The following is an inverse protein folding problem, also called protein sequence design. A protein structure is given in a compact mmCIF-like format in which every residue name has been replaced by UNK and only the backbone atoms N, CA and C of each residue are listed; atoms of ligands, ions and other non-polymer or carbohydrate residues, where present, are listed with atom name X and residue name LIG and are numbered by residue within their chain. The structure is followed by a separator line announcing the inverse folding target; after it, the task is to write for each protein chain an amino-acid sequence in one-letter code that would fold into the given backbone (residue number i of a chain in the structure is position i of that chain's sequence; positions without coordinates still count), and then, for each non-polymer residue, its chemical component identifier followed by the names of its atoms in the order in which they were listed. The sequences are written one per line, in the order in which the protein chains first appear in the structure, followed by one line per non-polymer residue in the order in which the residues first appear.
data_IF_345185627262
#
_entry.id   IF_345185627262
#
_cell.length_a   1.000
_cell.length_b   1.000
_cell.length_c   1.000
_cell.angle_alpha   90.00
_cell.angle_beta   90.00
_cell.angle_gamma   90.00
#
_symmetry.space_group_name_H-M   'P 1'
#
loop_
_entity.id
_entity.type
_entity.pdbx_description
1 polymer ?
#
# COMPACT_ATOMS: atom_id res chain seq x y z
N UNK A 1 3.68 -5.30 25.09
CA UNK A 1 4.76 -4.57 23.93
C UNK A 1 4.34 -6.41 22.91
N UNK A 2 4.74 -7.83 22.98
CA UNK A 2 5.07 -8.35 22.12
C UNK A 2 3.77 -8.47 20.97
N UNK A 3 2.34 -7.76 21.79
CA UNK A 3 1.33 -7.51 20.40
C UNK A 3 1.39 -6.42 19.83
N UNK A 4 2.23 -5.32 20.20
CA UNK A 4 2.99 -4.11 19.66
C UNK A 4 3.72 -4.34 18.54
N UNK A 5 4.53 -4.93 18.78
CA UNK A 5 6.00 -5.57 17.85
C UNK A 5 5.90 -6.35 16.84
N UNK A 6 4.88 -7.57 17.29
CA UNK A 6 4.80 -8.73 16.54
C UNK A 6 3.52 -9.45 15.68
N UNK A 7 2.24 -9.36 17.21
CA UNK A 7 1.43 -10.24 16.55
C UNK A 7 0.09 -9.69 16.83
N UNK A 8 0.14 -8.28 17.31
CA UNK A 8 -1.23 -7.31 16.86
C UNK A 8 -1.61 -7.26 15.55
N UNK A 9 -2.93 -6.49 15.82
CA UNK A 9 -3.69 -6.48 14.05
C UNK A 9 -2.71 -5.54 13.36
N UNK A 10 -1.84 -4.49 14.31
CA UNK A 10 -1.01 -3.93 13.03
C UNK A 10 0.46 -4.02 14.03
N UNK A 11 0.99 -5.12 13.53
CA UNK A 11 2.39 -4.96 14.44
C UNK A 11 3.17 -3.69 13.59
N UNK A 12 4.30 -3.67 14.34
CA UNK A 12 5.53 -2.60 14.45
C UNK A 12 5.67 -2.94 13.56
N UNK A 13 6.42 -4.41 13.58
CA UNK A 13 8.28 -4.58 12.88
C UNK A 13 7.59 -5.16 11.54
N UNK A 14 6.47 -5.73 10.86
CA UNK A 14 6.51 -5.88 9.78
C UNK A 14 6.33 -4.89 8.92
N UNK A 15 5.84 -3.75 9.04
CA UNK A 15 4.89 -2.64 8.40
C UNK A 15 6.28 -1.72 8.67
N UNK A 16 7.50 -1.37 9.30
CA UNK A 16 8.43 -1.10 9.52
C UNK A 16 9.58 -0.99 8.22
N UNK A 17 9.71 -2.87 8.00
CA UNK A 17 10.51 -2.54 6.84
C UNK A 17 10.32 -2.66 5.64
N UNK A 18 8.59 -1.86 5.38
CA UNK A 18 8.66 -0.85 4.02
C UNK A 18 9.29 0.78 4.16
N UNK A 19 9.01 0.77 5.14
CA UNK A 19 10.09 2.09 5.33
C UNK A 19 11.47 2.18 5.14
N UNK A 20 11.99 0.90 5.85
CA UNK A 20 13.47 0.41 5.69
C UNK A 20 13.37 0.29 4.19
N UNK A 21 13.19 -0.29 3.57
CA UNK A 21 13.38 -0.99 2.39
C UNK A 21 13.31 0.66 1.76
N UNK A 22 12.20 1.32 1.74
CA UNK A 22 11.97 2.50 0.99
C UNK A 22 13.77 3.41 1.08
N UNK A 23 13.35 3.68 2.37
CA UNK A 23 15.08 4.38 2.70
C UNK A 23 16.12 3.83 2.11
N UNK A 24 16.40 2.62 2.14
CA UNK A 24 17.40 1.59 1.41
C UNK A 24 17.78 1.91 0.08
N UNK A 25 16.23 1.55 -0.94
CA UNK A 25 16.35 2.25 -2.17
C UNK A 25 17.00 3.11 -2.49
N UNK A 26 16.48 4.63 -1.52
CA UNK A 26 16.66 5.97 -1.96
C UNK A 26 18.37 6.02 -1.69
N UNK A 27 18.80 5.37 -0.74
CA UNK A 27 20.35 5.68 -0.81
C UNK A 27 21.17 4.86 -1.25
N UNK A 28 20.79 3.60 -1.84
CA UNK A 28 21.95 2.95 -2.50
C UNK A 28 21.34 2.75 -4.22
N UNK A 29 20.22 3.29 -4.28
CA UNK A 29 19.69 3.51 -5.39
C UNK A 29 20.40 1.88 -6.48
N UNK A 30 19.88 1.01 -6.30
CA UNK A 30 20.21 -0.68 -6.98
C UNK A 30 19.43 0.25 -8.34
N UNK A 31 20.20 -0.91 -9.58
CA UNK A 31 19.83 -0.71 -10.84
C UNK A 31 18.39 -1.53 -11.14
N UNK A 32 17.83 -0.20 -12.28
CA UNK A 32 16.21 -1.34 -12.77
C UNK A 32 16.48 -2.93 -12.63
N UNK A 33 17.62 -3.42 -13.28
CA UNK A 33 17.80 -4.82 -13.67
C UNK A 33 17.85 -5.40 -11.96
N UNK A 34 18.77 -4.82 -11.80
CA UNK A 34 18.11 -5.35 -9.82
C UNK A 34 16.93 -5.30 -9.33
N UNK A 35 15.92 -4.28 -9.20
CA UNK A 35 14.76 -3.98 -8.87
C UNK A 35 14.02 -5.37 -9.41
N UNK A 36 14.49 -5.04 -10.96
CA UNK A 36 13.56 -6.38 -11.82
C UNK A 36 13.66 -7.71 -11.70
N UNK A 37 14.91 -8.21 -11.35
CA UNK A 37 15.32 -9.06 -10.58
C UNK A 37 14.59 -9.77 -9.49
N UNK A 38 14.69 -9.15 -8.35
CA UNK A 38 14.36 -9.19 -7.00
C UNK A 38 12.42 -9.29 -7.08
N UNK A 39 11.94 -8.04 -7.69
CA UNK A 39 10.50 -8.65 -8.15
C UNK A 39 10.22 -9.50 -8.76
N UNK A 40 10.67 -9.73 -9.53
CA UNK A 40 10.46 -11.09 -10.36
C UNK A 40 10.42 -12.55 -9.73
N UNK A 41 11.99 -12.37 -9.07
CA UNK A 41 11.56 -13.45 -8.28
C UNK A 41 11.10 -13.19 -7.07
N UNK A 42 10.17 -12.70 -6.71
CA UNK A 42 9.54 -12.79 -5.51
C UNK A 42 8.11 -12.84 -6.30
N UNK A 43 7.84 -12.87 -7.28
CA UNK A 43 6.35 -13.63 -7.95
C UNK A 43 6.62 -14.89 -8.53
N UNK A 44 7.89 -15.37 -9.04
CA UNK A 44 7.86 -16.91 -8.68
C UNK A 44 7.56 -17.60 -7.40
N UNK A 45 8.20 -16.91 -6.34
CA UNK A 45 7.96 -17.55 -4.91
C UNK A 45 6.35 -17.31 -4.92
N UNK A 46 6.17 -16.01 -4.81
CA UNK A 46 4.59 -15.98 -4.50
C UNK A 46 3.26 -17.29 -5.37
N UNK A 47 3.83 -17.63 -6.88
CA UNK A 47 3.83 -18.28 -7.25
C UNK A 47 3.28 -19.59 -6.88
N UNK A 48 4.79 -19.99 -6.20
CA UNK A 48 5.06 -21.29 -5.57
C UNK A 48 4.35 -21.39 -4.67
N UNK A 49 3.65 -20.48 -3.67
CA UNK A 49 2.99 -20.57 -2.37
C UNK A 49 1.40 -20.59 -2.97
N UNK A 50 1.13 -20.25 -3.99
CA UNK A 50 -0.16 -20.22 -4.94
C UNK A 50 -0.68 -21.73 -4.90
N UNK A 51 0.98 -22.18 -5.89
CA UNK A 51 0.44 -24.23 -6.01
C UNK A 51 0.24 -24.51 -4.58
N UNK A 52 1.18 -24.20 -3.12
CA UNK A 52 1.04 -25.09 -2.15
C UNK A 52 -0.11 -24.72 -1.31
N UNK A 53 -0.41 -23.70 -1.65
CA UNK A 53 -1.93 -23.31 -1.03
C UNK A 53 -3.23 -24.48 -1.94
N UNK A 54 -2.92 -24.77 -3.03
CA UNK A 54 -3.90 -25.45 -3.92
C UNK A 54 -3.47 -27.15 -3.40
N UNK A 55 -2.54 -26.91 -3.21
CA UNK A 55 -2.33 -28.70 -2.89
C UNK A 55 -2.60 -28.63 -1.64
N UNK A 56 -2.69 -27.85 -0.35
CA UNK A 56 -2.88 -28.26 0.96
C UNK A 56 -4.38 -28.64 1.12
N UNK A 57 -4.79 -27.41 -0.02
CA UNK A 57 -6.49 -27.46 0.27
C UNK A 57 -6.74 -26.06 0.75
N UNK A 58 -5.94 -24.99 1.44
CA UNK A 58 -5.90 -24.13 1.84
C UNK A 58 -6.39 -22.93 1.21
N UNK A 59 -6.89 -21.56 1.86
CA UNK A 59 -7.01 -20.13 1.32
C UNK A 59 -5.24 -19.67 0.84
N UNK A 60 -5.65 -19.44 -0.48
CA UNK A 60 -4.29 -18.28 -0.64
C UNK A 60 -4.27 -17.33 -0.38
N UNK A 61 -5.43 -16.13 -0.23
CA UNK A 61 -5.24 -15.02 0.59
C UNK A 61 -6.15 -14.84 1.53
N UNK A 62 -6.22 -14.45 2.95
CA UNK A 62 -7.51 -14.30 3.82
C UNK A 62 -6.83 -12.92 4.55
N UNK A 63 -7.90 -11.64 4.82
CA UNK A 63 -7.55 -10.62 5.94
C UNK A 63 -6.77 -11.72 7.24
N UNK A 64 -7.59 -12.27 7.88
CA UNK A 64 -7.63 -13.38 8.98
C UNK A 64 -7.41 -14.23 8.80
N UNK A 65 -7.07 -15.25 9.66
CA UNK A 65 -7.68 -16.73 9.85
C UNK A 65 -6.07 -17.40 9.26
N UNK A 66 -6.15 -18.95 8.97
CA UNK A 66 -5.65 -19.84 8.27
C UNK A 66 -5.51 -19.45 7.00
N UNK A 67 -4.46 -18.94 6.45
CA UNK A 67 -4.49 -18.66 4.73
C UNK A 67 -2.95 -18.73 4.70
N UNK A 68 -2.31 -19.12 3.43
CA UNK A 68 -1.24 -19.06 2.99
C UNK A 68 -0.55 -17.61 2.69
N UNK A 69 -1.37 -16.51 2.52
CA UNK A 69 -1.33 -15.32 2.76
C UNK A 69 -2.13 -14.84 3.77
N UNK A 70 -1.26 -14.38 4.61
CA UNK A 70 -2.80 -13.43 5.95
C UNK A 70 -1.52 -11.88 5.80
N UNK A 71 -2.91 -10.66 6.16
CA UNK A 71 -2.88 -9.33 6.22
C UNK A 71 -2.87 -8.62 7.55
N UNK A 72 -3.60 -10.04 8.74
CA UNK A 72 -3.39 -9.25 9.75
C UNK A 72 -3.10 -10.90 10.86
N UNK A 73 -2.51 -11.08 11.72
CA UNK A 73 -0.63 -10.39 11.33
C UNK A 73 -0.46 -10.80 10.28
N UNK A 74 0.41 -9.64 9.53
CA UNK A 74 0.80 -10.08 7.94
C UNK A 74 2.18 -11.28 8.01
N UNK A 75 1.93 -12.22 7.30
CA UNK A 75 3.00 -13.34 7.38
C UNK A 75 4.45 -13.38 6.41
N UNK A 76 5.40 -13.77 6.34
CA UNK A 76 6.53 -14.23 5.59
C UNK A 76 6.02 -13.94 4.14
N UNK A 77 5.11 -15.21 3.52
CA UNK A 77 4.29 -14.92 2.11
C UNK A 77 3.75 -13.67 2.00
N UNK A 78 2.66 -12.99 2.70
CA UNK A 78 2.06 -11.80 2.21
C UNK A 78 3.39 -10.41 2.16
N UNK A 79 4.28 -10.71 2.97
CA UNK A 79 5.58 -9.38 2.71
C UNK A 79 6.35 -9.72 1.59
N UNK A 80 6.45 -11.16 1.08
CA UNK A 80 7.24 -11.43 -0.26
C UNK A 80 6.18 -10.61 -1.41
N UNK A 81 5.06 -10.85 -1.33
CA UNK A 81 4.07 -10.73 -2.51
C UNK A 81 3.93 -9.44 -2.37
N UNK A 82 4.09 -8.73 -0.77
CA UNK A 82 4.02 -7.54 -1.60
C UNK A 82 5.43 -6.52 -1.74
N UNK A 83 6.12 -6.83 -1.17
CA UNK A 83 7.52 -6.18 -1.42
C UNK A 83 7.46 -6.84 -3.41
N UNK A 84 7.41 -7.56 -3.35
CA UNK A 84 8.02 -7.99 -4.87
C UNK A 84 6.77 -7.04 -5.68
N UNK A 85 5.36 -6.45 -5.45
CA UNK A 85 4.77 -5.90 -6.28
C UNK A 85 4.92 -4.64 -6.12
N UNK A 86 5.63 -4.12 -4.62
CA UNK A 86 6.46 -2.78 -4.72
C UNK A 86 7.66 -2.54 -5.55
N UNK A 87 8.25 -3.10 -5.51
CA UNK A 87 9.74 -3.20 -6.29
C UNK A 87 9.00 -3.12 -7.72
N UNK A 88 8.56 -4.28 -8.56
CA UNK A 88 8.11 -3.93 -9.91
C UNK A 88 7.55 -2.91 -10.00
N UNK A 89 6.14 -1.70 -9.64
CA UNK A 89 5.65 -0.81 -9.49
C UNK A 89 6.70 0.36 -9.22
N UNK A 90 7.76 0.24 -8.27
CA UNK A 90 8.90 1.15 -8.73
C UNK A 90 9.39 1.10 -10.00
N UNK A 91 9.95 -0.09 -10.33
CA UNK A 91 10.61 -0.09 -11.86
C UNK A 91 9.68 -0.04 -13.18
N UNK A 92 8.71 -0.01 -13.00
CA UNK A 92 7.54 0.59 -13.84
C UNK A 92 7.70 2.16 -14.03
N UNK A 93 7.35 2.72 -12.79
CA UNK A 93 7.11 4.25 -12.89
C UNK A 93 8.52 5.08 -12.44
N UNK A 94 9.85 4.71 -11.99
CA UNK A 94 11.29 5.24 -12.26
C UNK A 94 11.27 6.22 -13.36
N UNK A 95 11.45 5.71 -14.32
CA UNK A 95 11.26 6.02 -15.78
C UNK A 95 10.59 6.89 -16.44
N UNK A 96 9.31 6.54 -16.10
CA UNK A 96 8.08 7.48 -16.54
C UNK A 96 8.04 8.53 -15.92
N UNK A 97 8.23 9.93 -17.21
CA UNK A 97 8.38 11.49 -16.93
C UNK A 97 7.02 11.41 -16.70
N UNK A 98 6.11 11.76 -15.52
CA UNK A 98 4.76 12.37 -15.44
C UNK A 98 4.02 11.72 -15.72
N UNK A 99 3.82 10.55 -15.11
CA UNK A 99 1.86 9.82 -15.15
C UNK A 99 1.10 11.06 -14.60
N UNK A 100 0.09 11.01 -15.77
CA UNK A 100 -0.63 11.99 -16.10
C UNK A 100 -1.14 12.11 -14.73
N UNK A 101 -1.23 13.22 -13.33
CA UNK A 101 -1.84 13.46 -11.67
C UNK A 101 -1.52 12.89 -11.24
N UNK A 102 -0.51 11.44 -11.29
CA UNK A 102 -0.59 10.28 -10.20
C UNK A 102 0.13 10.89 -8.96
N UNK A 103 1.30 11.87 -9.17
CA UNK A 103 2.06 12.44 -8.14
C UNK A 103 0.68 13.45 -7.25
N UNK A 104 -0.48 13.81 -7.48
CA UNK A 104 -1.54 14.19 -6.50
C UNK A 104 -1.62 13.24 -5.92
N UNK A 105 -1.93 11.86 -6.28
CA UNK A 105 -1.98 11.49 -5.25
C UNK A 105 -1.25 10.88 -4.19
N UNK A 106 -0.07 10.80 -4.16
CA UNK A 106 1.26 11.41 -3.47
C UNK A 106 1.26 12.33 -2.61
N UNK A 107 0.71 13.16 -2.85
CA UNK A 107 0.57 14.70 -2.36
C UNK A 107 -0.32 14.50 -0.99
N UNK A 108 -1.77 13.89 -1.41
CA UNK A 108 -2.36 13.28 -0.89
C UNK A 108 -2.70 12.03 0.19
N UNK A 109 -1.47 11.44 0.33
CA UNK A 109 -1.39 10.07 0.52
C UNK A 109 -2.15 10.10 1.90
N UNK A 110 -2.20 11.16 2.79
CA UNK A 110 -2.62 10.74 4.30
C UNK A 110 -4.46 11.07 4.28
N UNK A 111 -4.68 11.81 3.61
CA UNK A 111 -6.24 13.05 3.40
C UNK A 111 -6.68 11.27 2.73
N UNK A 112 -5.99 10.72 1.73
CA UNK A 112 -7.07 9.74 1.09
C UNK A 112 -7.02 8.36 2.19
N UNK A 113 -5.71 8.04 2.47
CA UNK A 113 -5.94 7.44 3.68
C UNK A 113 -6.61 7.23 4.87
N UNK A 114 -7.06 8.20 5.11
CA UNK A 114 -7.74 8.58 5.86
C UNK A 114 -9.40 8.33 5.55
N UNK A 115 -9.76 8.87 4.13
CA UNK A 115 -11.07 9.04 3.69
C UNK A 115 -11.58 7.94 2.64
N UNK A 116 -11.30 7.20 2.46
CA UNK A 116 -10.54 6.03 1.72
C UNK A 116 -11.47 4.40 2.28
N UNK A 117 -12.19 4.56 3.92
CA UNK A 117 -12.22 3.95 5.25
C UNK A 117 -13.94 4.00 5.55
N UNK A 118 -14.38 5.24 4.42
CA UNK A 118 -15.51 6.02 5.27
C UNK A 118 -16.40 5.32 4.04
N UNK A 119 -16.46 5.17 2.56
CA UNK A 119 -17.19 4.50 1.62
C UNK A 119 -16.83 3.11 1.78
N UNK A 120 -15.76 2.42 2.39
CA UNK A 120 -15.63 0.91 2.76
C UNK A 120 -16.55 0.54 3.78
N UNK A 121 -17.03 1.10 4.32
CA UNK A 121 -17.99 0.92 5.16
C UNK A 121 -19.19 0.36 4.99
N UNK A 122 -19.76 0.56 3.73
CA UNK A 122 -20.83 0.86 2.99
C UNK A 122 -20.88 -0.69 2.39
N UNK A 123 -19.87 -1.05 1.98
CA UNK A 123 -19.87 -2.79 1.77
C UNK A 123 -18.75 -3.68 2.27
N UNK A 124 -19.05 -3.56 3.37
CA UNK A 124 -18.68 -4.32 4.62
C UNK A 124 -19.93 -5.61 4.71
N UNK A 125 -21.35 -5.61 4.45
CA UNK A 125 -21.88 -6.29 4.84
C UNK A 125 -22.65 -7.28 3.84
N UNK A 126 -21.99 -6.90 2.28
CA UNK A 126 -22.44 -7.03 1.11
C UNK A 126 -21.99 -8.74 0.83
N UNK A 127 -22.90 -9.41 0.48
CA UNK A 127 -22.49 -11.01 -0.07
C UNK A 127 -22.35 -10.62 -1.62
N UNK A 128 -20.92 -10.03 -2.27
CA UNK A 128 -20.38 -10.02 -3.36
C UNK A 128 -20.11 -11.23 -3.55
N UNK A 129 -19.76 -12.12 -4.78
CA UNK A 129 -18.84 -12.77 -5.63
C UNK A 129 -17.70 -12.41 -5.82
N UNK A 130 -17.07 -13.25 -6.08
CA UNK A 130 -15.64 -12.74 -6.04
C UNK A 130 -15.44 -11.73 -7.44
N UNK A 131 -16.02 -11.72 -8.50
CA UNK A 131 -16.17 -11.43 -10.05
C UNK A 131 -16.55 -9.72 -9.31
N UNK A 132 -17.91 -9.53 -8.99
CA UNK A 132 -18.32 -8.33 -8.50
C UNK A 132 -17.39 -7.11 -7.20
N UNK A 133 -17.00 -8.22 -6.89
CA UNK A 133 -15.98 -7.97 -5.75
C UNK A 133 -14.39 -6.99 -6.35
N UNK A 134 -14.29 -7.95 -7.17
CA UNK A 134 -12.96 -7.71 -7.68
C UNK A 134 -13.14 -6.21 -8.86
N UNK A 135 -14.13 -6.11 -9.00
CA UNK A 135 -14.66 -4.82 -10.13
C UNK A 135 -14.83 -3.40 -9.26
N UNK A 136 -15.11 -3.92 -8.14
CA UNK A 136 -15.69 -2.47 -7.66
C UNK A 136 -14.53 -2.46 -6.52
N UNK A 137 -13.64 -3.22 -6.52
CA UNK A 137 -12.23 -2.73 -5.60
C UNK A 137 -11.49 -2.04 -6.93
N UNK A 138 -11.27 -2.67 -7.92
CA UNK A 138 -10.37 -2.29 -8.84
C UNK A 138 -11.30 -0.64 -9.32
N UNK A 139 -12.72 -0.47 -9.60
CA UNK A 139 -12.98 0.95 -10.14
C UNK A 139 -13.24 1.46 -8.77
N UNK A 140 -13.24 1.58 -7.60
CA UNK A 140 -12.90 2.11 -6.10
C UNK A 140 -11.70 2.75 -6.18
N UNK A 141 -10.35 2.07 -6.38
CA UNK A 141 -8.78 1.93 -6.33
C UNK A 141 -8.42 2.97 -7.40
N UNK A 142 -9.41 3.15 -8.92
CA UNK A 142 -9.10 3.82 -9.74
C UNK A 142 -9.41 5.48 -9.81
N UNK A 143 -10.77 5.29 -9.07
CA UNK A 143 -11.37 6.37 -8.26
C UNK A 143 -10.60 7.51 -7.71
N UNK A 144 -9.74 7.21 -6.91
CA UNK A 144 -9.38 7.94 -5.94
C UNK A 144 -8.27 8.66 -7.13
N UNK A 145 -7.83 8.16 -8.34
CA UNK A 145 -6.89 9.45 -8.60
C UNK A 145 -7.47 10.71 -10.06
N UNK A 146 -9.08 10.50 -10.36
CA UNK A 146 -9.35 11.51 -10.71
C UNK A 146 -9.98 12.46 -9.21
N UNK A 147 -10.20 12.00 -8.37
CA UNK A 147 -10.25 12.50 -7.14
C UNK A 147 -9.31 13.46 -7.02
N UNK A 148 -8.26 13.18 -6.78
CA UNK A 148 -7.09 13.54 -5.92
C UNK A 148 -6.49 14.76 -7.72
N UNK A 149 -6.83 14.86 -8.45
CA UNK A 149 -6.47 15.98 -9.84
C UNK A 149 -7.35 17.04 -8.87
N UNK A 150 -8.73 16.15 -9.20
CA UNK A 150 -9.97 17.39 -9.09
C UNK A 150 -9.69 18.28 -7.69
N UNK A 151 -9.34 17.69 -6.17
CA UNK A 151 -9.22 18.09 -4.91
C UNK A 151 -8.17 19.05 -5.24
N UNK A 152 -6.80 18.62 -5.70
CA UNK A 152 -5.75 19.99 -5.38
C UNK A 152 -6.11 20.75 -7.10
N UNK A 153 -6.77 20.74 -7.89
CA UNK A 153 -7.30 22.10 -8.72
C UNK A 153 -8.46 22.69 -7.93
N UNK A 154 -9.15 22.42 -7.26
CA UNK A 154 -10.56 23.24 -7.00
C UNK A 154 -10.21 23.52 -4.82
N UNK A 155 -9.28 22.41 -4.17
CA UNK A 155 -9.32 22.87 -2.52
C UNK A 155 -8.23 22.53 -2.06
N UNK A 156 -7.24 22.48 -2.96
CA UNK A 156 -5.84 22.23 -2.95
C UNK A 156 -5.29 22.63 -0.63
N UNK A 157 -6.27 23.69 -0.04
CA UNK A 157 -5.93 23.91 1.24
C UNK A 157 -6.30 22.87 2.27
N UNK A 158 -7.39 22.34 1.64
CA UNK A 158 -8.49 21.45 2.67
C UNK A 158 -7.59 20.02 2.47
N UNK A 159 -6.77 19.37 3.12
CA UNK A 159 -6.10 18.71 3.04
C UNK A 159 -4.97 18.42 4.63
N UNK A 160 -5.70 16.72 4.87
CA UNK A 160 -4.72 16.70 6.36
C UNK A 160 -2.94 17.07 5.91
N UNK A 161 -2.29 16.60 5.47
CA UNK A 161 -0.89 16.87 4.87
C UNK A 161 -0.62 18.60 4.74
N UNK A 162 -1.58 19.44 4.55
CA UNK A 162 -1.06 20.92 4.93
C UNK A 162 -2.17 21.24 6.44
N UNK A 163 -3.13 20.51 6.68
CA UNK A 163 -3.00 21.10 8.18
C UNK A 163 -1.87 20.70 8.89
N UNK A 164 -1.29 19.70 9.15
CA UNK A 164 0.12 19.28 9.89
C UNK A 164 1.09 19.78 9.14
N UNK A 165 1.48 20.47 8.25
CA UNK A 165 2.02 21.25 7.68
C UNK A 165 2.28 22.85 8.09
N UNK A 166 1.04 23.21 8.54
CA UNK A 166 0.64 24.65 8.83
C UNK A 166 1.06 24.49 10.43
N UNK A 167 0.74 23.35 11.20
CA UNK A 167 1.20 23.03 12.81
C UNK A 167 2.48 23.16 12.89
N UNK A 168 3.33 22.70 12.12
CA UNK A 168 4.94 22.18 11.84
C UNK A 168 5.55 23.37 12.33
N UNK A 169 4.97 24.69 10.80
CA UNK A 169 5.28 25.90 10.58
C UNK A 169 4.90 26.68 12.02
N UNK A 170 3.89 26.89 12.41
CA UNK A 170 3.36 27.86 13.82
C UNK A 170 4.69 27.62 14.89
N UNK A 171 4.78 26.12 14.97
CA UNK A 171 5.75 25.89 16.25
C UNK A 171 7.06 26.08 15.80
N UNK A 172 7.98 26.51 14.51
CA UNK A 172 9.00 27.07 14.88
C UNK A 172 9.39 28.40 15.08
N UNK A 173 8.12 29.31 14.56
CA UNK A 173 7.78 30.70 15.13
C UNK A 173 7.76 30.95 16.39
N UNK A 174 6.97 29.95 17.15
CA UNK A 174 6.46 30.37 18.36
C UNK A 174 8.12 30.13 19.28
N UNK A 175 8.90 29.28 18.77
CA UNK A 175 10.27 28.63 19.06
C UNK A 175 11.21 29.80 19.00
N UNK A 176 11.40 30.42 17.99
CA UNK A 176 12.45 31.51 17.74
C UNK A 176 12.27 32.66 18.57
#
# INVERSE_FOLDING_TARGET
IKHLLLTGTYPFLPWVLFSLVGASLNNHQPSQRTLLALGSGGVLVSAYFLYRAVQDGIPFAQPVGEAMLTFFPANSAFLIAAFSGVLLIWTMLENRKSAIGLHHLGRLSLTLYVLHFIPLSVFTDSDLNLYSASIITLGYTLLWWPLSVVHQARIPRYSLENAMRNMTHQREEEGA
#
